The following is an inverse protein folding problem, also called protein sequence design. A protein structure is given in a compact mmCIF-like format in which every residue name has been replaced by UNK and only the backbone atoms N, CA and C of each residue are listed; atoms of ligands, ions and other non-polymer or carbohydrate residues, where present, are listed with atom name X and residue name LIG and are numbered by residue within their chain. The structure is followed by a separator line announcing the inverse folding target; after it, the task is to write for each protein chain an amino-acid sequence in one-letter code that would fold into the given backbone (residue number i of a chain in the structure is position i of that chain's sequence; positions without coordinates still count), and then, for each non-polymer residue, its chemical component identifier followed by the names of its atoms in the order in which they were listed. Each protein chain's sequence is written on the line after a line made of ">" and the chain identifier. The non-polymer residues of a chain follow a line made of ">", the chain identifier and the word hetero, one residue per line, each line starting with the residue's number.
data_IF_497155146323
#
_entry.id   IF_497155146323
#
_cell.length_a   1.000
_cell.length_b   1.000
_cell.length_c   1.000
_cell.angle_alpha   90.00
_cell.angle_beta   90.00
_cell.angle_gamma   90.00
#
_symmetry.space_group_name_H-M   'P 1'
#
loop_
_entity.id
_entity.type
_entity.pdbx_description
1 polymer ?
#
# COMPACT_ATOMS: atom_id res chain seq x y z
N UNK A 1 5.67 -3.05 20.39
CA UNK A 1 4.53 -3.80 20.66
C UNK A 1 3.85 -3.82 22.09
N UNK A 2 3.21 -2.76 22.31
CA UNK A 2 3.09 -3.20 23.71
C UNK A 2 2.63 -4.35 24.49
N UNK A 3 2.96 -4.29 25.86
CA UNK A 3 2.99 -5.82 26.89
C UNK A 3 1.46 -6.06 26.56
N UNK A 4 0.64 -5.73 25.99
CA UNK A 4 -0.89 -5.89 26.09
C UNK A 4 -1.29 -6.75 25.63
N UNK A 5 -0.85 -6.82 24.04
CA UNK A 5 -0.84 -7.60 23.02
C UNK A 5 -0.22 -8.83 23.21
N UNK A 6 0.99 -8.91 23.78
CA UNK A 6 1.73 -9.93 23.87
C UNK A 6 0.87 -11.74 24.70
N UNK A 7 0.14 -10.88 25.23
CA UNK A 7 -0.51 -12.18 26.45
C UNK A 7 -1.71 -12.89 25.70
N UNK A 8 -2.05 -12.29 24.50
CA UNK A 8 -3.49 -12.74 23.85
C UNK A 8 -3.45 -12.36 22.43
N UNK A 9 -2.24 -12.48 22.22
CA UNK A 9 -1.69 -12.74 20.32
C UNK A 9 -0.52 -13.69 20.01
N UNK A 10 -0.71 -14.53 19.22
CA UNK A 10 0.28 -14.97 18.86
C UNK A 10 1.12 -14.72 17.54
N UNK A 11 2.56 -14.26 18.09
CA UNK A 11 3.60 -13.45 17.97
C UNK A 11 4.34 -14.84 16.78
N UNK A 12 4.47 -14.17 15.59
CA UNK A 12 5.31 -15.36 14.65
C UNK A 12 6.16 -14.75 13.61
N UNK A 13 7.23 -14.72 14.03
CA UNK A 13 8.30 -14.03 12.83
C UNK A 13 9.17 -15.27 12.13
N UNK A 14 9.18 -15.10 10.89
CA UNK A 14 10.24 -16.55 10.02
C UNK A 14 10.69 -15.93 8.50
N UNK A 15 10.51 -17.17 7.60
CA UNK A 15 11.06 -17.06 6.58
C UNK A 15 10.58 -17.82 5.63
N UNK A 16 10.42 -17.18 4.68
CA UNK A 16 9.21 -18.14 3.13
C UNK A 16 10.25 -18.17 2.24
N UNK A 17 9.99 -19.43 1.47
CA UNK A 17 10.88 -18.92 0.19
C UNK A 17 9.75 -18.02 -0.54
N UNK A 18 10.33 -17.27 -1.42
CA UNK A 18 9.80 -16.62 -2.78
C UNK A 18 9.61 -16.99 -3.88
N UNK A 19 8.84 -16.50 -4.50
CA UNK A 19 8.90 -17.19 -6.15
C UNK A 19 10.26 -17.58 -7.10
N UNK A 20 11.22 -17.23 -6.61
CA UNK A 20 13.02 -16.83 -7.70
C UNK A 20 13.57 -18.42 -6.25
N UNK A 21 13.05 -18.49 -5.10
CA UNK A 21 13.60 -19.52 -4.46
C UNK A 21 14.19 -19.10 -3.38
N UNK A 22 14.36 -17.81 -3.39
CA UNK A 22 14.76 -17.13 -2.30
C UNK A 22 14.19 -17.05 -0.86
N UNK A 23 14.90 -16.46 0.09
CA UNK A 23 14.27 -16.29 1.42
C UNK A 23 13.63 -14.84 1.70
N UNK A 24 12.83 -14.93 2.11
CA UNK A 24 11.61 -13.40 2.41
C UNK A 24 11.38 -13.56 3.70
N UNK A 25 11.61 -12.26 4.45
CA UNK A 25 11.15 -12.38 6.02
C UNK A 25 9.27 -11.68 5.96
N UNK A 26 8.96 -12.77 7.63
CA UNK A 26 7.67 -12.11 7.52
C UNK A 26 7.34 -12.42 9.03
N UNK A 27 6.55 -11.17 9.54
CA UNK A 27 5.68 -11.27 11.08
C UNK A 27 4.46 -11.50 10.96
N UNK A 28 3.67 -12.31 11.59
CA UNK A 28 2.49 -12.26 12.12
C UNK A 28 1.78 -12.30 13.00
N UNK A 29 0.76 -11.93 13.69
CA UNK A 29 0.03 -11.39 15.05
C UNK A 29 -1.39 -11.83 14.55
N UNK A 30 -1.71 -12.92 15.12
CA UNK A 30 -2.57 -13.72 15.31
C UNK A 30 -3.72 -13.63 16.66
N UNK A 31 -4.63 -13.35 16.75
CA UNK A 31 -4.94 -12.88 18.01
C UNK A 31 -5.96 -14.40 18.63
N UNK A 32 -6.68 -14.98 19.73
CA UNK A 32 -7.32 -15.89 19.89
C UNK A 32 -8.18 -16.31 19.25
N UNK A 33 -9.07 -15.18 18.85
CA UNK A 33 -9.95 -15.42 18.07
C UNK A 33 -10.32 -14.47 17.15
N UNK A 34 -9.77 -14.37 15.74
CA UNK A 34 -9.81 -13.30 14.82
C UNK A 34 -10.90 -13.50 13.48
N UNK A 35 -11.27 -12.23 13.76
CA UNK A 35 -12.42 -11.82 12.89
C UNK A 35 -12.68 -11.88 11.52
N UNK A 36 -11.40 -11.68 10.93
CA UNK A 36 -10.65 -11.65 9.57
C UNK A 36 -9.39 -11.67 9.43
N UNK A 37 -8.96 -11.61 8.36
CA UNK A 37 -7.33 -11.72 8.14
C UNK A 37 -6.60 -10.26 7.46
N UNK A 38 -5.63 -9.61 7.59
CA UNK A 38 -5.25 -8.63 6.60
C UNK A 38 -3.87 -8.95 6.35
N UNK A 39 -3.60 -8.53 5.29
CA UNK A 39 -2.14 -8.44 4.88
C UNK A 39 -1.94 -7.39 4.54
N UNK A 40 -0.63 -6.76 5.04
CA UNK A 40 0.10 -5.74 4.55
C UNK A 40 0.73 -5.55 3.92
N UNK A 41 1.12 -4.91 3.10
CA UNK A 41 1.86 -4.61 1.53
C UNK A 41 2.37 -3.56 1.85
N UNK A 42 3.49 -3.29 2.13
CA UNK A 42 4.46 -2.31 3.05
C UNK A 42 5.00 -1.24 1.71
N UNK A 43 5.44 -0.37 1.98
CA UNK A 43 5.79 0.52 1.14
C UNK A 43 7.70 0.68 0.44
N UNK A 44 8.22 1.58 -0.23
CA UNK A 44 9.61 1.91 -0.62
C UNK A 44 10.49 2.26 0.58
N UNK A 45 11.28 1.05 1.19
CA UNK A 45 12.62 1.36 2.12
C UNK A 45 11.94 1.27 3.08
N UNK A 46 10.83 0.37 3.42
CA UNK A 46 10.05 0.06 4.40
C UNK A 46 10.34 -1.61 5.22
N UNK A 47 10.30 -1.77 6.07
CA UNK A 47 10.23 -2.68 7.00
C UNK A 47 9.44 -2.79 8.10
N UNK A 48 9.10 -4.52 8.86
CA UNK A 48 8.11 -4.58 9.52
C UNK A 48 7.82 -3.63 10.94
N UNK A 49 8.94 -3.29 11.44
CA UNK A 49 8.46 -2.74 12.72
C UNK A 49 8.68 -1.22 12.21
N UNK A 50 8.50 -0.85 11.18
CA UNK A 50 7.54 0.79 11.15
C UNK A 50 6.08 0.95 10.94
N UNK A 51 5.30 -0.49 10.72
CA UNK A 51 3.88 -0.91 11.26
C UNK A 51 3.62 -1.10 12.07
N UNK A 52 4.09 -1.53 13.50
CA UNK A 52 3.83 -1.84 15.07
C UNK A 52 2.25 -0.83 15.33
N UNK A 53 2.26 0.41 15.35
CA UNK A 53 1.33 1.11 15.48
C UNK A 53 -0.10 0.89 14.48
N UNK A 54 0.24 0.37 13.09
CA UNK A 54 -0.69 -0.01 12.01
C UNK A 54 -1.18 -1.47 12.72
N UNK A 55 -0.27 -1.94 13.07
CA UNK A 55 -0.61 -3.86 13.65
C UNK A 55 -0.64 -3.39 14.72
N UNK A 56 -1.22 -2.63 15.78
CA UNK A 56 -1.63 -2.60 17.18
C UNK A 56 -3.22 -2.28 16.93
N UNK A 57 -3.57 -1.35 15.72
CA UNK A 57 -5.02 -0.73 15.67
C UNK A 57 -5.74 -2.12 14.97
N UNK A 58 -4.94 -2.53 14.32
CA UNK A 58 -5.93 -3.77 13.51
C UNK A 58 -5.98 -5.18 14.55
N UNK A 59 -4.88 -5.55 15.64
CA UNK A 59 -5.09 -6.05 16.79
C UNK A 59 -6.38 -5.84 17.69
N UNK A 60 -6.66 -4.03 17.82
CA UNK A 60 -7.67 -4.27 18.72
C UNK A 60 -9.03 -4.05 18.12
N UNK A 61 -9.39 -4.18 16.96
CA UNK A 61 -10.18 -4.89 16.18
C UNK A 61 -10.39 -6.11 15.64
N UNK A 62 -9.53 -6.82 16.44
CA UNK A 62 -9.59 -8.50 17.15
C UNK A 62 -9.25 -9.01 15.39
N UNK A 63 -8.24 -8.15 14.15
CA UNK A 63 -7.95 -8.47 12.92
C UNK A 63 -6.18 -9.38 12.90
N UNK A 64 -6.01 -10.61 12.59
CA UNK A 64 -4.70 -11.22 12.31
C UNK A 64 -4.06 -10.53 11.05
N UNK A 65 -2.85 -10.10 11.35
CA UNK A 65 -2.30 -9.50 10.64
C UNK A 65 -1.04 -10.43 10.34
N UNK A 66 -0.93 -10.41 8.49
CA UNK A 66 0.46 -10.75 7.96
C UNK A 66 1.19 -9.50 7.45
N UNK A 67 2.34 -9.77 7.31
CA UNK A 67 2.97 -8.69 7.04
C UNK A 67 4.56 -9.48 6.82
N UNK A 68 4.45 -10.04 5.06
CA UNK A 68 5.77 -10.26 4.22
C UNK A 68 6.69 -8.67 4.45
N UNK A 69 7.72 -8.99 4.55
CA UNK A 69 8.49 -8.12 3.46
C UNK A 69 9.16 -8.55 2.23
N UNK A 70 9.13 -7.35 1.65
CA UNK A 70 9.38 -7.48 0.20
C UNK A 70 11.03 -7.81 -0.17
N UNK A 71 11.38 -8.37 -1.00
CA UNK A 71 12.87 -8.76 -1.62
C UNK A 71 13.52 -7.80 -1.71
N UNK A 72 14.62 -7.57 -0.90
CA UNK A 72 15.22 -6.33 -0.92
C UNK A 72 14.68 -5.09 0.12
N UNK A 73 14.33 -5.67 0.42
CA UNK A 73 13.76 -4.48 2.19
C UNK A 73 13.56 -5.46 3.39
N UNK A 74 14.14 -5.08 4.88
CA UNK A 74 14.26 -5.57 6.09
C UNK A 74 14.85 -6.48 6.14
N UNK A 75 14.53 -7.53 6.52
CA UNK A 75 15.31 -8.87 6.62
C UNK A 75 15.42 -9.87 5.81
N UNK A 76 14.44 -9.45 4.27
CA UNK A 76 14.20 -10.28 3.63
C UNK A 76 15.79 -10.20 2.10
N UNK A 77 15.65 -11.19 1.40
CA UNK A 77 16.95 -10.79 0.44
C UNK A 77 17.33 -10.37 -0.43
N UNK A 78 18.28 -9.77 -0.37
CA UNK A 78 18.45 -8.77 -1.83
C UNK A 78 19.10 -9.58 -2.86
N UNK A 79 18.49 -8.25 -3.40
CA UNK A 79 18.87 -8.64 -4.82
C UNK A 79 20.09 -7.99 -5.85
N UNK A 80 20.94 -7.38 -4.91
CA UNK A 80 22.42 -6.74 -4.98
C UNK A 80 23.20 -6.91 -3.92
N UNK A 81 24.35 -6.29 -4.23
CA UNK A 81 25.35 -6.71 -3.09
C UNK A 81 25.16 -5.38 -2.05
N UNK A 82 24.54 -4.40 -2.25
CA UNK A 82 24.32 -3.29 -1.58
C UNK A 82 23.26 -3.42 -0.61
N UNK A 83 23.72 -3.30 0.44
CA UNK A 83 22.51 -3.64 1.53
C UNK A 83 21.26 -2.60 1.24
N UNK A 84 21.55 -1.20 1.22
CA UNK A 84 21.01 -0.05 1.04
C UNK A 84 20.12 0.30 0.02
N UNK A 85 20.57 -0.20 -1.13
CA UNK A 85 19.90 -0.09 -2.43
C UNK A 85 18.62 -1.14 -2.98
N UNK A 86 17.46 -0.36 -2.88
CA UNK A 86 16.54 -1.42 -3.81
C UNK A 86 16.71 -1.92 -5.54
N UNK A 87 16.73 -2.88 -5.65
CA UNK A 87 16.67 -3.35 -6.58
C UNK A 87 15.49 -4.31 -6.80
N UNK A 88 14.67 -4.21 -8.47
CA UNK A 88 14.16 -5.45 -8.53
C UNK A 88 13.98 -5.44 -10.32
N UNK A 89 14.21 -6.66 -10.49
CA UNK A 89 13.49 -6.79 -12.23
C UNK A 89 12.45 -6.45 -12.99
N UNK A 90 11.62 -7.18 -12.12
CA UNK A 90 9.78 -6.57 -12.25
C UNK A 90 8.87 -6.87 -11.11
N UNK A 91 8.08 -5.79 -11.37
CA UNK A 91 7.18 -5.73 -10.21
C UNK A 91 5.81 -6.97 -10.23
N UNK A 92 5.95 -7.49 -11.36
CA UNK A 92 5.98 -9.01 -11.32
C UNK A 92 6.86 -10.29 -10.14
N UNK A 93 7.93 -9.66 -9.98
CA UNK A 93 8.57 -10.55 -9.11
C UNK A 93 8.08 -10.54 -7.46
N UNK A 94 7.69 -8.75 -6.96
CA UNK A 94 6.82 -8.51 -6.15
C UNK A 94 5.70 -9.37 -5.83
N UNK A 95 5.09 -9.65 -6.98
CA UNK A 95 3.72 -9.89 -7.05
C UNK A 95 3.68 -11.37 -6.38
N UNK A 96 4.30 -11.83 -7.36
CA UNK A 96 4.61 -13.59 -7.04
C UNK A 96 4.93 -13.65 -5.94
N UNK A 97 6.16 -12.75 -5.26
CA UNK A 97 6.52 -13.55 -3.92
C UNK A 97 5.69 -13.10 -3.00
N UNK A 98 4.19 -11.97 -2.98
CA UNK A 98 3.11 -11.90 -2.37
C UNK A 98 2.01 -12.98 -2.22
N UNK A 99 2.32 -13.64 -4.02
CA UNK A 99 1.21 -15.02 -4.22
C UNK A 99 1.71 -15.84 -3.01
N UNK A 100 2.87 -16.42 -3.60
CA UNK A 100 3.45 -17.41 -2.79
C UNK A 100 3.73 -17.52 -1.06
N UNK A 101 3.79 -16.26 -0.24
CA UNK A 101 3.61 -15.95 0.78
C UNK A 101 1.92 -16.33 1.43
N UNK A 102 0.90 -15.61 0.65
CA UNK A 102 -0.46 -16.26 1.35
C UNK A 102 -0.49 -17.43 0.74
N UNK A 103 -0.33 -18.19 0.19
CA UNK A 103 -1.07 -19.65 -0.27
C UNK A 103 0.19 -20.86 0.98
N UNK A 104 0.72 -20.26 1.27
CA UNK A 104 1.84 -20.99 2.40
C UNK A 104 1.76 -20.45 4.06
N UNK A 105 1.08 -18.98 4.03
CA UNK A 105 0.84 -19.09 5.56
C UNK A 105 -0.50 -18.68 5.69
N UNK A 106 -1.28 -18.27 5.00
CA UNK A 106 -2.88 -17.69 5.23
C UNK A 106 -3.75 -18.70 4.72
N UNK A 107 -4.51 -19.46 6.01
CA UNK A 107 -5.81 -20.04 5.88
C UNK A 107 -7.08 -19.52 5.23
N UNK A 108 -6.71 -19.08 3.84
CA UNK A 108 -7.76 -17.84 3.13
C UNK A 108 -9.34 -18.70 3.25
N UNK A 109 -9.89 -19.66 3.30
CA UNK A 109 -10.84 -20.59 3.02
C UNK A 109 -11.65 -20.29 4.30
N UNK A 110 -11.00 -19.88 5.67
CA UNK A 110 -11.11 -20.16 7.32
C UNK A 110 -12.47 -18.56 7.50
N UNK A 111 -11.36 -17.42 6.70
CA UNK A 111 -12.40 -15.89 7.05
C UNK A 111 -11.59 -15.20 6.38
N UNK A 112 -12.68 -13.94 5.63
CA UNK A 112 -12.64 -13.28 4.80
C UNK A 112 -11.00 -12.74 5.29
N UNK A 113 -10.22 -12.15 4.09
CA UNK A 113 -8.52 -11.56 4.09
C UNK A 113 -8.65 -9.97 3.56
N UNK A 114 -8.30 -8.85 4.16
CA UNK A 114 -8.31 -8.26 3.69
C UNK A 114 -7.03 -7.84 2.92
N UNK A 115 -6.62 -6.65 1.76
CA UNK A 115 -5.48 -6.31 1.82
C UNK A 115 -5.17 -4.83 2.28
N UNK A 116 -4.35 -4.34 3.17
CA UNK A 116 -3.80 -3.12 3.57
C UNK A 116 -2.23 -2.61 2.72
N UNK A 117 -2.68 -1.90 1.42
CA UNK A 117 -0.95 -1.91 1.05
C UNK A 117 -0.84 -0.60 0.94
N UNK A 118 0.32 0.02 1.13
CA UNK A 118 0.53 1.31 1.30
C UNK A 118 1.95 1.78 0.03
N UNK A 119 2.02 2.89 -0.60
CA UNK A 119 3.02 3.54 -1.06
C UNK A 119 3.24 2.49 -2.48
N UNK A 120 4.79 1.76 -2.70
CA UNK A 120 4.74 0.81 -3.41
C UNK A 120 4.22 -0.39 -3.09
N UNK A 121 3.87 -0.17 -1.75
CA UNK A 121 3.17 -1.37 -2.02
C UNK A 121 1.84 -1.79 -2.20
N UNK A 122 0.83 -0.87 -2.54
CA UNK A 122 -0.48 -0.52 -2.99
C UNK A 122 -0.23 -0.47 -4.13
N UNK A 123 1.20 -0.17 -5.45
CA UNK A 123 1.07 -0.85 -6.69
C UNK A 123 1.40 -2.22 -7.03
N UNK A 124 1.98 -2.84 -5.88
CA UNK A 124 2.10 -4.35 -5.91
C UNK A 124 0.75 -4.60 -5.59
N UNK A 125 -0.22 -4.67 -4.47
CA UNK A 125 -1.36 -4.78 -4.43
C UNK A 125 -2.05 -4.76 -5.94
N UNK A 126 -2.14 -3.48 -6.15
CA UNK A 126 -2.90 -3.37 -6.87
C UNK A 126 -2.60 -4.00 -8.51
N UNK A 127 -1.51 -4.43 -8.82
CA UNK A 127 -1.32 -5.55 -9.67
C UNK A 127 -1.50 -6.86 -9.35
N UNK A 128 -1.32 -7.49 -8.28
CA UNK A 128 -1.65 -8.26 -7.33
C UNK A 128 -3.26 -8.81 -7.56
N UNK A 129 -4.24 -7.81 -7.57
CA UNK A 129 -5.69 -7.70 -7.56
C UNK A 129 -6.10 -8.14 -9.27
N UNK A 130 -5.35 -7.28 -10.41
CA UNK A 130 -5.78 -7.85 -11.62
C UNK A 130 -5.36 -8.97 -12.15
N UNK A 131 -4.62 -9.95 -11.31
CA UNK A 131 -4.01 -11.15 -11.30
C UNK A 131 -4.54 -12.28 -10.55
N UNK A 132 -5.08 -11.84 -9.12
CA UNK A 132 -5.52 -12.76 -8.41
C UNK A 132 -7.06 -12.26 -8.06
N UNK A 133 -8.01 -12.16 -8.57
CA UNK A 133 -9.09 -10.72 -8.22
C UNK A 133 -9.80 -11.77 -7.54
N UNK A 134 -9.76 -13.00 -6.75
CA UNK A 134 -10.36 -13.47 -6.13
C UNK A 134 -9.83 -13.99 -5.07
N UNK A 135 -8.59 -13.56 -4.22
CA UNK A 135 -7.62 -13.46 -3.37
C UNK A 135 -8.09 -13.37 -2.02
N UNK A 136 -8.39 -12.14 -2.05
CA UNK A 136 -8.47 -10.48 -0.68
C UNK A 136 -10.43 -10.40 -1.65
N UNK A 137 -11.15 -10.07 -0.49
CA UNK A 137 -11.93 -9.69 -0.50
C UNK A 137 -12.78 -8.38 -0.30
N UNK A 138 -11.79 -7.58 0.15
CA UNK A 138 -11.59 -5.99 0.43
C UNK A 138 -10.00 -5.68 0.17
N UNK A 139 -9.75 -4.63 -0.45
CA UNK A 139 -8.23 -3.25 -0.41
C UNK A 139 -8.35 -2.16 0.37
N UNK A 140 -7.58 -1.75 0.91
CA UNK A 140 -7.52 -0.32 1.54
C UNK A 140 -5.95 -0.06 1.14
N UNK A 141 -5.86 0.85 0.30
CA UNK A 141 -4.89 1.37 0.04
C UNK A 141 -4.75 2.92 0.26
N UNK A 142 -3.40 3.02 1.37
CA UNK A 142 -3.05 4.15 1.74
C UNK A 142 -2.07 4.99 0.85
N UNK A 143 -2.07 6.07 0.40
CA UNK A 143 -1.56 6.74 -0.80
C UNK A 143 -0.66 6.28 -1.69
N UNK A 144 -1.76 4.99 -2.45
CA UNK A 144 -0.67 3.70 -3.12
C UNK A 144 0.35 4.80 -4.50
N UNK A 145 1.33 4.16 -4.48
CA UNK A 145 1.92 4.38 -5.72
C UNK A 145 1.36 4.32 -7.37
N UNK A 146 0.47 4.62 -7.15
CA UNK A 146 -0.27 3.89 -9.44
C UNK A 146 0.44 5.05 -10.02
N UNK A 147 1.36 6.35 -9.97
CA UNK A 147 2.15 7.08 -10.29
C UNK A 147 3.51 7.49 -9.71
N UNK A 148 4.44 7.55 -10.24
CA UNK A 148 5.94 7.58 -9.52
C UNK A 148 5.81 9.31 -9.99
N UNK A 149 6.42 10.04 -8.89
CA UNK A 149 7.14 11.28 -8.99
C UNK A 149 8.39 11.39 -9.20
N UNK A 150 8.40 12.17 -10.17
CA UNK A 150 10.11 11.74 -10.50
C UNK A 150 11.01 13.29 -10.91
N UNK A 151 10.68 13.59 -9.75
CA UNK A 151 10.98 15.41 -8.93
C UNK A 151 11.17 16.04 -9.99
N UNK A 152 11.95 16.99 -10.62
CA UNK A 152 12.06 17.84 -11.69
C UNK A 152 11.82 17.58 -13.09
N UNK A 153 12.41 16.12 -12.69
CA UNK A 153 12.87 15.19 -14.55
C UNK A 153 10.92 14.83 -14.55
N UNK A 154 11.20 14.99 -16.08
CA UNK A 154 9.96 14.68 -17.21
C UNK A 154 9.88 13.43 -16.76
N UNK A 155 8.50 12.35 -16.65
CA UNK A 155 8.28 10.72 -16.47
C UNK A 155 8.83 10.31 -17.93
N UNK A 156 8.63 10.89 -19.02
CA UNK A 156 9.01 10.47 -20.15
C UNK A 156 11.02 10.45 -20.19
N UNK A 157 11.52 10.95 -20.14
CA UNK A 157 12.68 11.15 -19.76
C UNK A 157 13.31 10.66 -18.93
N UNK A 158 12.92 10.66 -17.49
CA UNK A 158 13.17 9.59 -16.49
C UNK A 158 13.19 8.48 -17.14
N UNK A 159 12.21 7.98 -17.53
CA UNK A 159 11.95 6.25 -18.03
C UNK A 159 12.93 6.07 -19.37
N UNK A 160 13.57 6.86 -20.09
CA UNK A 160 14.76 7.01 -21.29
C UNK A 160 15.73 6.85 -20.60
N UNK A 161 16.54 7.65 -19.03
CA UNK A 161 17.72 7.63 -18.64
C UNK A 161 17.84 6.09 -17.96
N UNK A 162 16.25 5.97 -17.01
CA UNK A 162 16.77 4.60 -16.77
C UNK A 162 17.03 3.60 -17.51
N UNK A 163 16.19 3.40 -19.22
CA UNK A 163 16.08 2.39 -19.62
C UNK A 163 17.74 2.26 -20.09
N UNK A 164 18.51 3.54 -20.49
CA UNK A 164 19.91 3.67 -21.03
C UNK A 164 20.38 3.23 -20.43
N UNK A 165 20.22 3.39 -19.12
CA UNK A 165 21.21 3.06 -17.54
C UNK A 165 21.55 2.02 -17.57
N UNK A 166 20.49 1.04 -17.60
CA UNK A 166 20.12 -0.35 -17.51
C UNK A 166 20.31 -0.86 -18.78
N UNK A 167 20.53 -0.57 -19.95
CA UNK A 167 21.31 -1.48 -21.01
C UNK A 167 22.66 -0.79 -20.93
N UNK A 168 22.99 0.01 -20.51
CA UNK A 168 24.53 -0.38 -20.44
C UNK A 168 25.47 -0.84 -19.05
N UNK A 169 24.79 -1.55 -18.56
CA UNK A 169 24.59 -2.37 -16.96
C UNK A 169 25.10 -1.40 -16.18
N UNK A 170 24.37 -0.25 -15.49
CA UNK A 170 24.41 0.11 -14.93
C UNK A 170 23.03 0.18 -13.82
N UNK A 171 21.97 -0.97 -14.58
CA UNK A 171 20.54 -1.17 -13.49
C UNK A 171 21.13 -1.02 -12.25
N UNK A 172 21.82 -1.54 -11.99
CA UNK A 172 21.79 -1.57 -10.04
C UNK A 172 22.82 -0.21 -9.88
N UNK A 173 23.06 0.95 -10.26
CA UNK A 173 23.48 2.14 -9.90
C UNK A 173 22.52 2.81 -9.28
N UNK A 174 22.49 3.79 -8.45
CA UNK A 174 21.32 4.87 -8.00
C UNK A 174 20.88 5.59 -8.73
N UNK A 175 19.37 5.50 -9.13
CA UNK A 175 18.86 6.55 -9.87
C UNK A 175 19.35 8.03 -9.16
N UNK A 176 19.29 8.69 -10.58
CA UNK A 176 19.34 9.91 -10.48
C UNK A 176 18.96 10.77 -9.48
N UNK A 177 19.83 11.14 -8.03
CA UNK A 177 19.00 12.45 -6.82
C UNK A 177 18.36 11.18 -5.46
N UNK A 178 19.16 9.73 -5.97
CA UNK A 178 19.04 8.73 -4.93
C UNK A 178 20.56 8.44 -4.31
N UNK A 179 20.47 7.96 -3.06
CA UNK A 179 21.50 7.52 -2.29
C UNK A 179 21.66 6.92 -1.34
N UNK A 180 22.78 6.07 -0.71
CA UNK A 180 22.15 5.65 0.87
C UNK A 180 21.73 6.44 1.71
N UNK A 181 21.77 5.42 3.16
CA UNK A 181 21.15 5.92 4.51
C UNK A 181 22.09 6.63 5.04
N UNK A 182 22.43 7.72 5.06
CA UNK A 182 23.67 8.58 6.02
C UNK A 182 22.94 9.29 7.06
N UNK A 183 22.24 8.13 7.94
CA UNK A 183 22.13 8.49 9.20
C UNK A 183 21.70 10.03 9.78
N UNK A 184 21.39 11.05 8.83
CA UNK A 184 20.99 12.24 8.95
C UNK A 184 19.17 12.04 9.11
N UNK A 185 19.02 12.87 10.11
CA UNK A 185 17.50 13.39 10.55
C UNK A 185 17.73 14.68 9.79
N UNK A 186 16.08 14.59 8.95
CA UNK A 186 15.35 15.45 8.22
C UNK A 186 13.28 15.05 8.34
N UNK A 187 13.16 15.29 9.62
CA UNK A 187 11.82 15.67 9.52
C UNK A 187 11.28 16.71 9.20
N UNK A 188 11.82 17.89 8.64
CA UNK A 188 11.04 18.55 7.59
C UNK A 188 10.42 18.32 6.05
N UNK A 189 11.71 17.40 5.85
CA UNK A 189 11.37 17.16 4.02
C UNK A 189 10.84 15.08 4.24
N UNK A 190 10.03 15.18 5.67
CA UNK A 190 9.93 13.51 5.99
C UNK A 190 8.59 13.15 4.89
N UNK A 191 8.27 12.07 5.12
CA UNK A 191 7.16 11.70 4.51
C UNK A 191 5.74 11.77 5.45
N UNK A 192 5.67 11.67 6.96
CA UNK A 192 4.80 12.15 8.14
C UNK A 192 4.83 12.95 8.61
N UNK A 193 3.73 13.48 9.34
CA UNK A 193 3.30 15.12 10.22
C UNK A 193 3.43 14.58 11.48
N UNK A 194 3.68 13.27 12.22
CA UNK A 194 3.82 12.95 13.35
C UNK A 194 5.56 12.77 13.67
N UNK A 195 6.07 13.72 14.54
CA UNK A 195 7.61 13.84 15.02
C UNK A 195 8.02 12.80 15.83
N UNK A 196 6.99 12.30 16.51
CA UNK A 196 7.31 11.09 17.41
C UNK A 196 7.18 9.79 16.64
N UNK A 197 6.34 9.72 15.70
CA UNK A 197 6.98 8.50 15.09
C UNK A 197 7.58 8.57 14.10
N UNK A 198 7.99 9.45 13.52
CA UNK A 198 9.82 10.02 13.02
C UNK A 198 10.86 9.29 13.69
N UNK A 199 10.94 10.19 14.76
CA UNK A 199 12.12 10.03 15.79
C UNK A 199 12.34 8.17 16.23
N UNK A 200 11.15 7.87 16.04
CA UNK A 200 10.95 6.03 16.17
C UNK A 200 11.53 5.68 15.47
N UNK A 201 10.96 5.46 14.17
CA UNK A 201 11.36 5.32 12.81
C UNK A 201 12.67 5.42 12.89
N UNK A 202 13.33 6.58 12.97
CA UNK A 202 14.78 6.82 12.91
C UNK A 202 15.76 6.24 13.26
N UNK A 203 15.56 6.24 14.85
CA UNK A 203 15.86 5.70 15.56
C UNK A 203 16.00 3.96 15.26
N UNK A 204 14.86 3.08 15.43
CA UNK A 204 14.94 2.04 14.39
C UNK A 204 15.74 1.81 13.68
N UNK A 205 15.76 2.45 12.64
CA UNK A 205 16.90 2.48 11.06
C UNK A 205 18.19 2.85 11.31
N UNK A 206 18.50 3.80 12.74
CA UNK A 206 19.79 3.76 12.90
C UNK A 206 20.53 2.53 13.73
N UNK A 207 19.76 1.99 14.48
CA UNK A 207 20.17 0.94 15.66
C UNK A 207 20.43 -0.86 14.59
N UNK A 208 19.44 -0.46 13.37
CA UNK A 208 19.79 -1.75 12.44
C UNK A 208 20.10 -1.92 10.85
N UNK A 209 21.34 -2.57 10.72
CA UNK A 209 21.39 -2.33 9.23
C UNK A 209 20.49 -2.75 8.31
N UNK A 210 19.76 -4.15 8.75
CA UNK A 210 18.38 -4.44 7.71
C UNK A 210 17.58 -3.28 7.75
N UNK A 211 17.50 -2.38 8.42
CA UNK A 211 16.55 -1.22 7.65
C UNK A 211 17.13 -0.22 7.15
N UNK A 212 17.99 -0.06 6.80
CA UNK A 212 18.82 1.05 6.35
C UNK A 212 18.58 0.86 4.63
N UNK A 213 17.56 0.22 4.05
CA UNK A 213 17.32 0.59 2.93
C UNK A 213 17.05 1.54 2.53
N UNK A 214 17.48 2.21 1.58
CA UNK A 214 17.01 4.12 0.90
C UNK A 214 16.92 4.32 0.00
N UNK A 215 17.83 3.73 -0.94
CA UNK A 215 17.75 4.07 -2.45
C UNK A 215 17.28 3.48 -3.54
N UNK A 216 16.64 4.07 -4.08
CA UNK A 216 16.07 3.13 -5.93
C UNK A 216 17.18 3.25 -6.73
N UNK A 217 17.80 2.13 -7.30
CA UNK A 217 18.66 1.70 -8.74
C UNK A 217 17.59 2.47 -9.83
N UNK A 218 18.88 2.59 -10.90
CA UNK A 218 17.86 2.40 -11.88
C UNK A 218 17.00 1.41 -12.53
N UNK A 219 17.26 0.40 -12.33
CA UNK A 219 16.67 -0.54 -12.46
C UNK A 219 15.09 -0.68 -12.02
N UNK A 220 15.00 -0.19 -10.49
CA UNK A 220 14.16 -0.08 -9.82
C UNK A 220 12.83 0.81 -10.41
N UNK A 221 13.68 1.90 -10.78
CA UNK A 221 13.21 3.01 -10.93
C UNK A 221 11.97 2.75 -12.28
N UNK A 222 12.78 1.89 -13.44
CA UNK A 222 12.25 1.53 -14.90
C UNK A 222 10.92 0.53 -14.54
N UNK A 223 11.24 -0.13 -13.79
CA UNK A 223 10.61 -1.52 -13.41
C UNK A 223 9.17 -0.92 -12.71
N UNK A 224 9.17 0.27 -11.89
CA UNK A 224 8.10 0.83 -11.03
C UNK A 224 7.07 1.90 -12.32
N UNK A 225 8.19 2.36 -13.16
CA UNK A 225 7.34 2.98 -14.17
C UNK A 225 6.76 2.44 -15.41
N UNK A 226 7.19 1.29 -15.46
CA UNK A 226 6.63 0.33 -16.26
C UNK A 226 5.38 0.14 -15.55
N UNK A 227 5.72 -0.53 -14.35
CA UNK A 227 4.26 -1.36 -13.60
C UNK A 227 3.46 -0.27 -13.49
N UNK A 228 3.40 1.04 -12.92
CA UNK A 228 2.54 1.96 -12.61
C UNK A 228 1.57 2.08 -14.09
N UNK A 229 2.01 2.17 -15.84
CA UNK A 229 1.82 2.08 -16.48
C UNK A 229 0.95 1.27 -16.98
N UNK A 230 1.31 0.01 -16.73
CA UNK A 230 0.43 -1.20 -16.80
C UNK A 230 -1.15 -1.25 -16.24
N UNK A 231 -0.37 -1.16 -14.71
CA UNK A 231 -1.86 -1.21 -13.91
C UNK A 231 -2.69 0.06 -14.71
N UNK A 232 -2.61 1.21 -14.95
CA UNK A 232 -3.49 1.91 -15.03
C UNK A 232 -4.00 2.20 -16.34
N UNK A 233 -3.79 0.86 -17.18
CA UNK A 233 -4.55 0.10 -18.39
C UNK A 233 -6.20 0.25 -18.50
N UNK A 234 -6.88 0.52 -18.86
CA UNK A 234 -8.46 0.34 -18.67
C UNK A 234 -8.50 -1.40 -18.56
N UNK A 235 -8.35 -2.04 -19.74
CA UNK A 235 -8.33 -3.58 -19.21
C UNK A 235 -8.04 -4.24 -18.58
N UNK A 236 -6.68 -3.67 -17.41
CA UNK A 236 -6.04 -4.18 -16.72
C UNK A 236 -7.10 -3.94 -15.04
N UNK A 237 -7.09 -2.58 -14.67
CA UNK A 237 -8.26 -2.51 -14.04
C UNK A 237 -9.48 -2.67 -13.77
N UNK A 238 -10.10 -2.83 -14.86
CA UNK A 238 -11.30 -3.57 -15.02
C UNK A 238 -11.56 -5.72 -14.34
N UNK A 239 -10.21 -5.62 -14.24
CA UNK A 239 -10.11 -7.26 -13.37
C UNK A 239 -10.10 -6.98 -12.04
N UNK A 240 -10.09 -5.92 -11.67
CA UNK A 240 -9.85 -5.56 -10.16
C UNK A 240 -11.47 -5.78 -10.08
N UNK A 241 -12.20 -6.57 -9.04
CA UNK A 241 -13.77 -7.18 -8.84
C UNK A 241 -14.40 -6.63 -7.32
N UNK A 242 -13.38 -6.66 -6.02
CA UNK A 242 -13.50 -6.52 -5.02
C UNK A 242 -13.67 -5.14 -4.82
N UNK A 243 -14.68 -4.46 -3.51
CA UNK A 243 -14.17 -3.48 -3.11
C UNK A 243 -13.27 -2.84 -2.64
N UNK A 244 -12.68 -1.52 -2.72
CA UNK A 244 -11.33 -0.61 -2.93
C UNK A 244 -11.09 0.31 -2.23
N UNK A 245 -10.92 0.66 -0.97
CA UNK A 245 -10.58 2.45 -0.52
C UNK A 245 -9.60 2.98 -0.99
N UNK A 246 -9.29 4.29 -1.54
CA UNK A 246 -8.42 4.82 -1.64
C UNK A 246 -8.19 5.79 -0.40
N UNK A 247 -6.84 6.01 0.20
CA UNK A 247 -7.00 7.03 0.79
C UNK A 247 -5.16 7.81 0.42
N UNK A 248 -5.98 8.94 0.48
CA UNK A 248 -5.03 10.44 -0.71
C UNK A 248 -4.60 11.01 -0.11
N UNK A 249 -3.31 11.17 0.73
CA UNK A 249 -2.48 12.15 1.51
C UNK A 249 -2.60 14.07 0.24
N UNK A 250 -3.34 14.45 1.40
CA UNK A 250 -3.04 16.17 0.67
C UNK A 250 -1.82 16.37 0.09
N UNK A 251 -0.77 16.71 1.10
CA UNK A 251 0.56 17.37 0.93
C UNK A 251 1.43 15.76 0.23
N UNK A 252 1.10 15.36 -0.76
CA UNK A 252 1.66 13.80 -1.10
C UNK A 252 3.27 14.60 -2.17
N UNK A 253 4.29 14.33 -1.70
CA UNK A 253 4.97 14.37 -2.40
C UNK A 253 6.24 13.50 -3.59
N UNK A 254 5.94 12.19 -2.77
CA UNK A 254 6.44 10.67 -3.33
C UNK A 254 5.64 10.74 -4.92
N UNK A 255 4.16 10.41 -4.77
CA UNK A 255 3.55 9.82 -5.47
C UNK A 255 2.39 10.86 -5.79
N UNK A 256 1.61 10.65 -7.46
CA UNK A 256 0.83 11.06 -8.42
C UNK A 256 -0.83 11.15 -7.74
N UNK A 257 -1.29 11.75 -6.86
CA UNK A 257 -2.41 11.86 -6.75
C UNK A 257 -3.48 12.05 -8.14
N UNK A 258 -3.03 12.40 -9.15
CA UNK A 258 -3.93 12.17 -10.62
C UNK A 258 -3.70 10.96 -10.96
N UNK A 259 -3.11 10.03 -10.52
CA UNK A 259 -2.94 8.24 -10.86
C UNK A 259 -4.08 7.65 -9.78
N UNK A 260 -4.06 8.24 -8.58
CA UNK A 260 -5.51 7.58 -7.97
C UNK A 260 -6.82 7.66 -8.54
N UNK A 261 -6.92 9.44 -8.74
CA UNK A 261 -8.31 9.79 -9.69
C UNK A 261 -8.52 8.59 -11.02
N UNK A 262 -7.83 8.44 -11.78
CA UNK A 262 -7.52 7.70 -13.08
C UNK A 262 -7.58 6.01 -12.68
N UNK A 263 -7.27 5.59 -11.17
CA UNK A 263 -7.16 4.18 -10.92
C UNK A 263 -9.16 4.03 -10.44
N UNK A 264 -9.75 5.30 -9.84
CA UNK A 264 -11.04 5.63 -9.20
C UNK A 264 -11.75 5.13 -10.55
N UNK A 265 -11.78 6.17 -11.55
CA UNK A 265 -12.30 6.32 -12.37
C UNK A 265 -12.68 4.71 -13.51
N UNK A 266 -11.32 3.86 -13.39
CA UNK A 266 -11.09 3.29 -14.19
C UNK A 266 -11.80 1.54 -13.74
N UNK A 267 -12.23 1.84 -12.32
CA UNK A 267 -12.17 0.69 -11.08
C UNK A 267 -13.77 0.64 -10.72
N UNK A 268 -14.37 -0.45 -10.72
CA UNK A 268 -15.96 -0.72 -10.62
C UNK A 268 -16.67 -0.24 -9.03
N UNK A 269 -15.44 -0.62 -8.28
CA UNK A 269 -16.09 -0.79 -6.71
C UNK A 269 -14.88 -0.08 -6.31
N UNK A 270 -14.92 1.30 -6.42
CA UNK A 270 -13.46 1.85 -5.51
C UNK A 270 -14.05 3.33 -5.10
N UNK A 271 -13.54 3.88 -3.65
CA UNK A 271 -14.08 4.84 -3.25
C UNK A 271 -12.61 5.15 -3.00
N UNK A 272 -12.55 7.06 -2.82
CA UNK A 272 -11.61 7.73 -2.51
C UNK A 272 -12.02 8.74 -1.35
N UNK A 273 -11.13 8.63 -0.12
CA UNK A 273 -11.22 9.71 0.79
C UNK A 273 -9.55 10.37 0.79
N UNK A 274 -9.70 11.45 0.72
CA UNK A 274 -8.58 12.18 1.29
C UNK A 274 -8.21 12.73 2.52
N UNK A 275 -7.43 12.88 2.82
CA UNK A 275 -6.97 13.24 4.27
C UNK A 275 -6.39 14.46 4.47
N UNK A 276 -6.76 15.28 4.92
CA UNK A 276 -6.55 16.92 5.06
C UNK A 276 -5.37 17.05 6.24
N UNK A 277 -4.37 17.71 5.80
CA UNK A 277 -3.64 18.27 6.56
C UNK A 277 -2.08 16.62 6.76
N UNK A 278 -2.63 15.94 6.23
CA UNK A 278 -1.71 14.59 5.89
C UNK A 278 -0.49 14.87 4.87
N UNK A 279 0.81 13.70 4.84
CA UNK A 279 1.49 13.63 4.10
C UNK A 279 1.57 12.69 3.74
N UNK A 280 2.22 11.98 3.01
CA UNK A 280 2.54 10.55 2.41
C UNK A 280 2.17 9.39 3.15
N UNK A 281 2.87 9.54 4.45
CA UNK A 281 2.68 8.07 5.41
C UNK A 281 1.04 8.97 6.08
N UNK A 282 0.16 8.40 5.41
CA UNK A 282 -0.67 8.95 6.56
C UNK A 282 -1.46 8.45 7.97
N UNK A 283 -0.31 7.06 8.45
CA UNK A 283 -0.88 6.19 9.67
C UNK A 283 0.08 6.91 10.30
N UNK A 284 0.91 7.63 10.00
CA UNK A 284 2.03 8.33 11.33
C UNK A 284 1.80 9.68 10.79
N UNK A 285 0.55 10.21 10.76
CA UNK A 285 -0.08 11.60 10.40
C UNK A 285 -0.21 12.31 12.15
N UNK A 286 -1.12 13.27 12.09
CA UNK A 286 -1.33 13.84 13.70
C UNK A 286 -2.44 12.83 14.44
N UNK A 287 -2.90 13.02 15.42
CA UNK A 287 -3.97 12.30 15.69
C UNK A 287 -5.11 12.49 15.38
N UNK A 288 -5.54 13.89 14.74
CA UNK A 288 -7.27 13.67 14.35
C UNK A 288 -6.87 13.70 13.10
N UNK A 289 -5.81 13.01 12.27
CA UNK A 289 -5.87 12.62 10.77
C UNK A 289 -5.83 10.79 10.73
N UNK A 290 -5.12 10.62 11.90
CA UNK A 290 -5.09 9.36 12.34
C UNK A 290 -6.78 8.99 12.90
N UNK A 291 -7.20 9.48 13.40
CA UNK A 291 -8.40 9.34 13.71
C UNK A 291 -9.58 9.18 12.74
N UNK A 292 -9.17 9.58 11.78
CA UNK A 292 -10.53 9.48 10.55
C UNK A 292 -10.01 8.59 10.02
N UNK A 293 -8.68 8.85 9.21
CA UNK A 293 -7.71 7.73 8.66
C UNK A 293 -8.61 6.26 8.94
N UNK A 294 -8.33 5.82 10.40
CA UNK A 294 -8.57 4.47 10.92
C UNK A 294 -10.13 4.23 11.32
N UNK A 295 -10.78 5.12 11.36
CA UNK A 295 -12.60 5.20 11.46
C UNK A 295 -13.25 4.76 10.12
N UNK A 296 -12.65 5.89 9.00
CA UNK A 296 -13.23 5.37 7.90
C UNK A 296 -12.61 3.35 7.32
N UNK A 297 -11.70 3.76 7.69
CA UNK A 297 -10.68 1.91 7.54
C UNK A 297 -11.95 1.27 7.70
N UNK A 298 -11.89 1.16 9.14
CA UNK A 298 -12.40 0.17 9.67
C UNK A 298 -13.97 0.08 9.40
N UNK A 299 -14.61 1.09 9.34
CA UNK A 299 -16.27 1.11 8.66
C UNK A 299 -16.72 0.57 7.78
N UNK A 300 -15.17 0.88 6.52
CA UNK A 300 -15.21 0.00 4.96
C UNK A 300 -15.40 -1.51 5.47
N UNK A 301 -14.34 -1.62 5.94
CA UNK A 301 -14.10 -3.19 6.32
C UNK A 301 -15.36 -3.58 7.16
N UNK A 302 -15.91 -3.26 7.90
CA UNK A 302 -17.19 -3.82 8.74
C UNK A 302 -18.07 -4.03 7.80
N UNK A 303 -18.52 -3.09 6.95
CA UNK A 303 -19.00 -3.21 5.69
C UNK A 303 -18.99 -5.24 5.21
N UNK A 304 -17.88 -4.73 4.67
CA UNK A 304 -18.07 -5.94 4.15
C UNK A 304 -17.94 -7.24 4.79
N UNK A 305 -17.48 -7.36 6.31
CA UNK A 305 -17.82 -8.17 7.16
C UNK A 305 -19.38 -8.72 7.28
N UNK A 306 -20.03 -7.86 7.00
CA UNK A 306 -21.63 -7.63 7.39
C UNK A 306 -22.67 -8.31 5.76
N UNK A 307 -21.60 -8.03 4.75
CA UNK A 307 -22.53 -8.58 3.70
C UNK A 307 -23.01 -10.12 3.39
N UNK A 308 -22.27 -11.09 4.23
CA UNK A 308 -22.48 -12.48 4.55
C UNK A 308 -23.50 -12.65 5.24
N UNK A 309 -23.98 -12.21 6.51
CA UNK A 309 -24.68 -11.91 7.40
C UNK A 309 -25.81 -11.97 6.91
N UNK A 310 -26.30 -10.39 5.83
CA UNK A 310 -27.52 -10.11 5.11
C UNK A 310 -27.99 -10.77 3.99
N UNK A 311 -26.89 -12.07 3.57
CA UNK A 311 -27.74 -13.08 2.28
C UNK A 311 -29.06 -13.77 3.38
N UNK A 312 -29.45 -13.60 4.65
CA UNK A 312 -30.12 -14.84 5.30
C UNK A 312 -31.42 -13.87 5.50
N UNK A 313 -31.72 -12.42 5.59
CA UNK A 313 -32.92 -11.49 5.82
C UNK A 313 -33.10 -10.63 5.00
N UNK A 314 -34.37 -10.74 4.62
CA UNK A 314 -34.99 -9.99 3.38
C UNK A 314 -34.93 -8.76 3.83
N UNK A 315 -35.56 -8.37 5.26
CA UNK A 315 -35.76 -6.58 5.68
C UNK A 315 -34.55 -5.97 5.30
N UNK A 316 -33.34 -6.71 5.23
CA UNK A 316 -32.53 -5.33 4.75
C UNK A 316 -31.76 -4.54 3.95
N UNK A 317 -32.93 -4.86 2.45
CA UNK A 317 -32.74 -4.54 1.25
C UNK A 317 -33.73 -3.08 1.23
N UNK A 318 -34.92 -3.05 2.32
CA UNK A 318 -35.55 -2.28 2.03
C UNK A 318 -34.88 -0.58 3.08
N UNK A 319 -33.91 -1.00 4.00
CA UNK A 319 -33.14 -0.35 4.89
C UNK A 319 -31.62 0.66 4.05
N UNK A 320 -31.43 -0.18 2.94
CA UNK A 320 -30.24 0.24 1.85
C UNK A 320 -30.63 1.16 0.98
N UNK A 321 -32.07 1.03 0.23
CA UNK A 321 -32.83 1.57 -1.01
C UNK A 321 -33.07 3.07 -0.20
N UNK A 322 -33.34 3.43 1.79
CA UNK A 322 -33.60 4.47 2.05
C UNK A 322 -32.10 5.16 2.26
N UNK A 323 -31.11 4.43 2.59
CA UNK A 323 -30.00 5.60 3.00
C UNK A 323 -28.97 5.60 1.90
N UNK A 324 -29.01 4.72 0.58
CA UNK A 324 -28.21 5.29 -0.43
C UNK A 324 -28.61 6.17 -1.06
N UNK A 325 -30.26 6.64 -0.46
CA UNK A 325 -30.43 7.82 -1.43
C UNK A 325 -29.92 8.80 -0.51
N UNK A 326 -29.97 8.93 0.55
CA UNK A 326 -29.25 9.90 1.01
C UNK A 326 -27.68 10.65 1.21
N UNK A 327 -26.71 9.48 1.20
CA UNK A 327 -25.16 9.78 1.25
C UNK A 327 -24.69 9.85 0.23
N UNK A 328 -25.24 9.37 -1.18
CA UNK A 328 -24.82 9.04 -2.41
C UNK A 328 -24.89 9.90 -2.87
N UNK A 329 -25.91 10.95 -3.18
CA UNK A 329 -26.50 12.21 -3.87
C UNK A 329 -26.21 13.27 -3.04
N UNK A 330 -25.35 13.22 -1.92
CA UNK A 330 -24.57 14.24 -1.69
C UNK A 330 -22.99 13.96 -1.87
N UNK A 331 -22.72 13.00 -2.03
CA UNK A 331 -21.44 12.66 -1.95
C UNK A 331 -21.31 12.94 -3.66
N UNK A 332 -22.26 12.17 -4.22
CA UNK A 332 -22.00 12.31 -6.56
C UNK A 332 -22.54 13.68 -6.52
N UNK A 333 -23.10 14.36 -5.63
CA UNK A 333 -23.55 15.88 -6.29
C UNK A 333 -22.71 16.93 -6.08
N UNK A 334 -21.77 16.38 -4.90
CA UNK A 334 -20.04 17.29 -4.96
C UNK A 334 -19.50 17.22 -5.86
N UNK A 335 -19.16 14.98 -6.38
CA UNK A 335 -18.42 14.85 -7.20
C UNK A 335 -18.49 14.91 -8.79
N UNK A 336 -19.94 15.41 -8.86
CA UNK A 336 -20.18 15.68 -10.46
C UNK A 336 -19.55 16.56 -10.97
N UNK A 337 -19.65 17.89 -10.26
CA UNK A 337 -19.69 19.06 -10.40
C UNK A 337 -18.24 19.36 -10.85
N UNK A 338 -17.19 18.73 -9.82
CA UNK A 338 -15.54 18.47 -10.02
C UNK A 338 -15.38 17.87 -11.28
N UNK A 339 -15.87 16.64 -11.20
CA UNK A 339 -15.69 15.55 -12.35
C UNK A 339 -16.22 16.21 -13.51
N UNK A 340 -16.85 16.82 -13.99
CA UNK A 340 -17.40 17.78 -15.14
C UNK A 340 -16.27 18.99 -15.54
N UNK A 341 -15.65 19.24 -14.30
CA UNK A 341 -14.87 20.67 -14.25
C UNK A 341 -13.59 19.91 -15.16
N UNK A 342 -13.28 18.67 -14.45
CA UNK A 342 -12.11 17.66 -14.56
C UNK A 342 -11.69 16.78 -16.15
N UNK A 343 -12.94 16.53 -16.66
CA UNK A 343 -13.38 16.49 -18.30
C UNK A 343 -13.20 18.01 -19.07
N UNK A 344 -13.75 18.65 -18.71
CA UNK A 344 -13.39 20.30 -19.61
C UNK A 344 -11.78 20.12 -20.15
N UNK A 345 -11.01 19.87 -18.54
CA UNK A 345 -9.98 20.31 -19.02
C UNK A 345 -9.10 19.08 -19.90
N UNK A 346 -9.46 18.01 -19.44
CA UNK A 346 -8.78 17.07 -20.61
C UNK A 346 -9.23 16.90 -21.47
N UNK A 347 -10.03 17.49 -22.09
CA UNK A 347 -10.25 17.75 -23.41
C UNK A 347 -9.81 18.93 -24.22
N UNK A 348 -8.79 19.65 -23.34
CA UNK A 348 -8.08 20.58 -24.28
C UNK A 348 -7.29 20.58 -24.05
N UNK A 349 -6.39 19.28 -23.27
CA UNK A 349 -4.68 18.27 -23.63
C UNK A 349 -4.72 17.40 -24.53
#
# INVERSE_FOLDING_TARGET
>A
MDEKFAENCKVKTGIFRNAAGGLNYYCSYIPKNPIANVVICHGFCEFAEKYDEVVEAFLEKGYAVYLPEHRGHGYSQRECSDWDKVYIRSYDDYVQDLYCFIQRKIALKQRKTFLFAHSMGGAIGAIFLEKYPTIFDAAVFSAPMFGIRTGKCPQPIAHLIARMACLVGQGTAYAAGQHGFDGKEDFKNSSCTSEESYQRIFKLRNECVAYQTYGGTYQWLLAGILATKQLLKRKNMKKIRIPVLIFQAEWDHMVKNRAHLKFLIGTRQTSLLRIEGSKHEIFHAGEAQREVYYEQMFSFWEEQLREETAVMTEPFLEWQEKNDRVITRKVWQRNETKINETRKVLDLI
#
